data_IF_674560018130
#
_entry.id   IF_674560018130
#
_cell.length_a   1.000
_cell.length_b   1.000
_cell.length_c   1.000
_cell.angle_alpha   90.00
_cell.angle_beta   90.00
_cell.angle_gamma   90.00
#
_symmetry.space_group_name_H-M   'P 1'
#
loop_
_entity.id
_entity.type
_entity.pdbx_description
1 polymer ?
#
# COMPACT_ATOMS: atom_id res chain seq x y z
N UNK A 1 -16.07 22.52 6.92
CA UNK A 1 -17.42 21.40 6.07
C UNK A 1 -16.37 21.60 4.29
N UNK A 2 -16.13 22.56 4.00
CA UNK A 2 -15.64 22.34 2.22
C UNK A 2 -14.32 21.48 2.25
N UNK A 3 -13.20 22.24 3.52
CA UNK A 3 -11.95 21.32 3.20
C UNK A 3 -12.12 20.13 3.60
N UNK A 4 -12.72 19.76 4.99
CA UNK A 4 -13.05 18.73 5.01
C UNK A 4 -13.57 17.49 3.63
N UNK A 5 -14.56 17.94 2.85
CA UNK A 5 -15.05 17.43 1.91
C UNK A 5 -14.59 16.72 0.94
N UNK A 6 -13.49 18.14 0.90
CA UNK A 6 -12.73 17.77 -0.57
C UNK A 6 -10.94 16.70 0.13
N UNK A 7 -10.99 16.89 1.43
CA UNK A 7 -10.01 15.77 1.63
C UNK A 7 -10.13 14.35 1.74
N UNK A 8 -11.87 14.82 2.23
CA UNK A 8 -12.47 13.03 2.04
C UNK A 8 -12.15 12.00 0.90
N UNK A 9 -12.19 12.91 -0.34
CA UNK A 9 -12.50 12.60 -2.02
C UNK A 9 -10.78 12.46 -2.14
N UNK A 10 -9.97 12.55 -1.87
CA UNK A 10 -8.84 12.20 -1.84
C UNK A 10 -8.82 10.38 -1.52
N UNK A 11 -9.15 10.15 -0.46
CA UNK A 11 -8.84 8.62 0.25
C UNK A 11 -9.98 7.69 -1.19
N UNK A 12 -10.72 8.30 -1.57
CA UNK A 12 -12.13 7.65 -2.27
C UNK A 12 -11.47 6.89 -3.61
N UNK A 13 -11.05 5.97 -3.99
CA UNK A 13 -10.73 5.54 -4.82
C UNK A 13 -12.13 4.73 -5.82
N UNK A 14 -13.17 3.83 -5.25
CA UNK A 14 -14.01 3.50 -6.10
C UNK A 14 -14.98 4.36 -6.37
N UNK A 15 -16.20 3.81 -7.90
CA UNK A 15 -17.51 4.71 -7.84
C UNK A 15 -18.31 4.78 -7.12
N UNK A 16 -18.37 3.79 -6.18
CA UNK A 16 -19.11 3.69 -4.90
C UNK A 16 -18.70 3.98 -3.77
N UNK A 17 -17.43 4.13 -3.30
CA UNK A 17 -17.32 5.03 -2.75
C UNK A 17 -17.75 6.90 -2.84
N UNK A 18 -17.67 6.78 -3.76
CA UNK A 18 -17.42 8.77 -3.93
C UNK A 18 -18.94 8.84 -4.35
N UNK A 19 -19.84 7.48 -4.46
CA UNK A 19 -21.54 7.35 -4.57
C UNK A 19 -21.70 8.30 -3.54
N UNK A 20 -21.43 6.74 -2.41
CA UNK A 20 -21.90 7.10 -0.78
C UNK A 20 -21.43 8.41 -0.28
N UNK A 21 -20.17 8.53 -0.69
CA UNK A 21 -20.01 9.69 0.00
C UNK A 21 -20.81 11.59 -0.33
N UNK A 22 -20.97 11.40 -1.76
CA UNK A 22 -21.85 12.28 -1.92
C UNK A 22 -23.31 12.27 -1.62
N UNK A 23 -23.93 11.07 -1.53
CA UNK A 23 -25.21 11.16 -0.56
C UNK A 23 -24.94 11.12 0.90
N UNK A 24 -23.92 10.53 1.31
CA UNK A 24 -23.64 10.84 2.77
C UNK A 24 -23.94 12.28 3.27
N UNK A 25 -23.52 13.31 2.28
CA UNK A 25 -23.22 15.11 2.34
C UNK A 25 -24.37 15.70 2.32
N UNK A 26 -25.24 14.90 1.22
CA UNK A 26 -26.16 15.23 0.73
C UNK A 26 -27.46 15.14 1.53
N UNK A 27 -27.36 14.25 2.81
CA UNK A 27 -28.29 14.13 3.90
C UNK A 27 -28.55 15.73 4.95
N UNK A 28 -27.32 16.13 4.81
CA UNK A 28 -27.13 17.36 5.84
C UNK A 28 -28.34 18.48 5.29
N UNK A 29 -28.60 18.56 3.75
CA UNK A 29 -28.78 19.83 3.18
C UNK A 29 -30.73 19.68 3.30
N UNK A 30 -31.00 18.02 4.37
CA UNK A 30 -32.42 17.79 4.26
C UNK A 30 -32.88 18.58 5.13
N UNK A 31 -32.82 19.92 5.35
CA UNK A 31 -33.10 20.54 6.89
C UNK A 31 -34.48 20.21 7.57
N UNK A 32 -35.40 19.63 6.62
CA UNK A 32 -36.96 19.33 7.46
C UNK A 32 -36.56 18.15 8.03
N UNK A 33 -35.49 17.04 8.07
CA UNK A 33 -35.57 15.93 7.95
C UNK A 33 -35.03 15.59 9.36
N UNK A 34 -35.57 15.04 10.67
CA UNK A 34 -35.32 15.15 11.78
C UNK A 34 -34.28 14.39 12.21
N UNK A 35 -33.66 12.99 10.95
CA UNK A 35 -32.99 12.51 10.90
C UNK A 35 -31.92 12.73 9.71
N UNK A 36 -31.52 13.84 9.48
CA UNK A 36 -30.57 13.76 8.62
C UNK A 36 -29.34 13.71 9.02
N UNK A 37 -28.70 14.26 10.44
CA UNK A 37 -27.41 13.90 10.90
C UNK A 37 -27.61 12.20 11.08
N UNK A 38 -28.19 11.73 11.37
CA UNK A 38 -28.07 9.83 12.25
C UNK A 38 -27.79 9.69 10.75
N UNK A 39 -28.59 10.12 9.78
CA UNK A 39 -28.50 9.09 8.89
C UNK A 39 -26.72 9.44 7.57
N UNK A 40 -26.57 10.86 7.91
CA UNK A 40 -25.29 11.31 7.33
C UNK A 40 -24.41 10.71 8.26
N UNK A 41 -24.57 10.37 9.46
CA UNK A 41 -23.36 9.63 10.25
C UNK A 41 -23.48 8.00 9.88
N UNK A 42 -24.53 7.49 10.09
CA UNK A 42 -24.72 6.07 8.83
C UNK A 42 -23.92 6.23 8.22
N UNK A 43 -24.36 6.76 7.39
CA UNK A 43 -23.50 6.68 5.77
C UNK A 43 -21.75 6.80 5.91
N UNK A 44 -21.40 7.82 6.61
CA UNK A 44 -20.20 7.84 6.65
C UNK A 44 -19.44 6.50 7.67
N UNK A 45 -20.15 6.35 8.36
CA UNK A 45 -19.33 4.59 9.18
C UNK A 45 -19.28 3.74 8.08
N UNK A 46 -20.60 3.25 6.94
CA UNK A 46 -20.74 2.34 6.15
C UNK A 46 -19.48 2.54 5.09
N UNK A 47 -19.71 3.62 4.83
CA UNK A 47 -18.49 4.65 4.04
C UNK A 47 -16.61 3.61 4.44
N UNK A 48 -16.45 4.06 5.72
CA UNK A 48 -14.98 3.92 6.60
C UNK A 48 -14.99 2.08 6.47
N UNK A 49 -16.33 1.49 6.45
CA UNK A 49 -16.41 -0.16 6.39
C UNK A 49 -15.58 -0.43 5.25
N UNK A 50 -16.40 0.64 3.60
CA UNK A 50 -16.50 0.03 2.75
C UNK A 50 -14.24 0.32 2.10
N UNK A 51 -14.03 1.29 2.66
CA UNK A 51 -12.38 2.15 2.29
C UNK A 51 -11.75 0.84 2.95
N UNK A 52 -12.21 0.31 4.32
CA UNK A 52 -11.20 -0.45 5.31
C UNK A 52 -11.43 -2.02 4.83
N UNK A 53 -12.50 -2.31 4.34
CA UNK A 53 -12.84 -3.75 3.08
C UNK A 53 -11.37 -3.67 2.33
N UNK A 54 -11.59 -2.37 1.45
CA UNK A 54 -10.70 -2.93 0.37
C UNK A 54 -8.92 -2.31 1.01
N UNK A 55 -9.03 -2.05 1.36
CA UNK A 55 -7.82 -1.82 2.22
C UNK A 55 -6.93 -3.17 2.94
N UNK A 56 -8.46 -3.74 3.54
CA UNK A 56 -7.53 -4.73 4.24
C UNK A 56 -9.15 -6.00 4.00
N UNK A 57 -9.04 -6.81 2.60
CA UNK A 57 -9.22 -7.68 2.03
C UNK A 57 -9.94 -8.93 3.14
N UNK A 58 -10.74 -8.90 3.68
CA UNK A 58 -10.88 -10.88 4.80
C UNK A 58 -10.07 -11.69 4.25
N UNK A 59 -10.15 -12.01 2.92
CA UNK A 59 -9.69 -13.19 2.57
C UNK A 59 -7.91 -12.89 2.88
N UNK A 60 -7.48 -11.96 2.90
CA UNK A 60 -6.25 -12.15 2.71
C UNK A 60 -5.77 -11.62 4.18
N UNK A 61 -6.34 -10.95 5.31
CA UNK A 61 -6.23 -10.93 6.70
C UNK A 61 -5.82 -12.61 7.23
N UNK A 62 -7.44 -13.39 6.80
CA UNK A 62 -7.06 -14.71 7.17
C UNK A 62 -6.02 -15.21 6.75
N UNK A 63 -5.34 -14.91 5.49
CA UNK A 63 -3.67 -15.55 4.83
C UNK A 63 -2.82 -15.36 6.27
N UNK A 64 -3.16 -14.23 6.37
CA UNK A 64 -1.77 -13.53 7.56
C UNK A 64 -1.38 -14.76 8.39
N UNK A 65 0.04 -15.11 8.54
CA UNK A 65 0.28 -16.04 9.36
C UNK A 65 0.31 -15.31 11.22
N UNK A 66 0.26 -13.96 11.30
CA UNK A 66 -0.23 -13.68 12.50
C UNK A 66 -1.75 -12.82 13.24
N UNK A 67 -2.81 -13.90 11.82
CA UNK A 67 -4.10 -13.67 12.31
C UNK A 67 -4.81 -14.78 13.48
N UNK A 68 -5.39 -14.48 14.25
CA UNK A 68 -5.57 -15.36 14.97
C UNK A 68 -8.03 -14.98 15.07
N UNK A 69 -8.39 -16.24 14.74
CA UNK A 69 -9.96 -16.30 15.39
C UNK A 69 -10.35 -15.62 16.33
N UNK A 70 -10.80 -14.37 16.62
CA UNK A 70 -11.06 -13.59 17.96
C UNK A 70 -12.99 -14.06 17.86
N UNK A 71 -13.20 -13.77 16.27
CA UNK A 71 -14.50 -13.75 16.32
C UNK A 71 -15.85 -15.02 16.12
N UNK A 72 -17.04 -15.33 16.41
CA UNK A 72 -17.47 -16.64 16.41
C UNK A 72 -17.81 -16.83 14.81
N UNK A 73 -17.85 -15.84 14.05
CA UNK A 73 -17.93 -16.26 12.72
C UNK A 73 -17.04 -16.39 11.78
N UNK A 74 -15.74 -16.13 12.42
CA UNK A 74 -14.34 -16.42 11.65
C UNK A 74 -13.77 -15.07 10.95
N UNK A 75 -14.66 -14.53 11.03
CA UNK A 75 -14.74 -12.82 10.36
C UNK A 75 -13.42 -12.05 11.38
N UNK A 76 -12.35 -11.63 10.53
CA UNK A 76 -11.36 -10.47 11.28
C UNK A 76 -11.84 -9.47 11.76
N UNK A 77 -11.21 -9.30 13.21
CA UNK A 77 -12.43 -7.93 13.93
C UNK A 77 -11.72 -6.68 13.25
N UNK A 78 -12.09 -5.36 13.25
CA UNK A 78 -11.68 -4.15 13.37
C UNK A 78 -10.19 -3.88 13.46
N UNK A 79 -9.09 -4.17 14.45
CA UNK A 79 -8.28 -4.30 14.98
C UNK A 79 -7.19 -5.23 14.27
N UNK A 80 -7.84 -6.20 13.22
CA UNK A 80 -6.52 -6.96 12.39
C UNK A 80 -6.84 -6.83 11.49
N UNK A 81 -8.18 -5.99 10.81
CA UNK A 81 -8.15 -4.90 9.49
C UNK A 81 -7.35 -4.06 9.60
N UNK A 82 -7.37 -2.71 10.67
CA UNK A 82 -6.23 -2.03 10.76
C UNK A 82 -5.01 -2.14 10.61
N UNK A 83 -4.51 -3.53 11.49
CA UNK A 83 -3.23 -3.77 11.17
C UNK A 83 -2.76 -4.22 9.96
N UNK A 84 -3.47 -4.90 9.15
CA UNK A 84 -3.52 -5.26 8.07
C UNK A 84 -3.26 -3.67 6.74
N UNK A 85 -4.02 -3.12 7.18
CA UNK A 85 -4.24 -1.71 6.18
C UNK A 85 -2.72 -1.15 6.40
N UNK A 86 -2.11 -1.31 7.48
CA UNK A 86 -0.37 -0.54 7.86
C UNK A 86 0.40 -1.51 7.42
N UNK A 87 0.63 -2.32 7.95
CA UNK A 87 1.46 -3.53 7.94
C UNK A 87 0.91 -4.68 6.69
N UNK A 88 0.00 -4.83 6.11
CA UNK A 88 -0.05 -5.78 5.21
C UNK A 88 0.35 -7.30 6.34
N UNK A 89 1.30 -7.93 5.29
CA UNK A 89 1.18 -9.21 6.17
C UNK A 89 2.34 -9.44 6.97
N UNK A 90 3.19 -7.76 7.38
CA UNK A 90 4.15 -8.56 8.31
C UNK A 90 3.80 -8.43 9.62
N UNK A 91 4.55 -9.13 10.69
CA UNK A 91 4.49 -9.52 11.52
C UNK A 91 4.52 -8.45 12.96
N UNK A 92 4.19 -7.90 13.70
CA UNK A 92 4.38 -7.20 15.00
C UNK A 92 5.81 -7.50 15.12
N UNK A 93 5.93 -8.37 15.59
CA UNK A 93 7.47 -8.55 15.71
C UNK A 93 8.53 -8.27 14.55
N UNK A 94 8.58 -8.37 13.60
CA UNK A 94 9.38 -7.58 12.75
C UNK A 94 9.32 -6.36 12.39
N UNK A 95 7.81 -5.29 12.09
CA UNK A 95 7.41 -4.13 12.22
C UNK A 95 8.53 -3.26 13.46
N UNK A 96 8.32 -4.20 14.79
CA UNK A 96 9.26 -3.53 16.11
C UNK A 96 10.60 -4.36 15.91
N UNK A 97 10.92 -4.67 15.97
CA UNK A 97 12.50 -5.08 16.08
C UNK A 97 13.48 -4.83 14.60
N UNK A 98 12.65 -5.39 13.32
CA UNK A 98 13.62 -5.22 11.94
C UNK A 98 13.58 -3.44 11.72
N UNK A 99 12.42 -3.17 11.60
CA UNK A 99 12.28 -1.90 11.04
C UNK A 99 11.81 -0.93 12.14
N UNK A 100 12.07 -0.93 13.41
CA UNK A 100 12.12 -0.11 14.75
C UNK A 100 10.68 0.60 14.78
N UNK A 101 9.67 0.42 14.63
CA UNK A 101 8.42 0.59 14.10
C UNK A 101 7.71 0.60 15.16
N UNK A 102 6.83 0.98 16.12
CA UNK A 102 6.18 0.56 16.99
C UNK A 102 4.42 1.14 17.01
N UNK A 103 3.99 0.95 16.02
CA UNK A 103 2.93 1.43 15.71
C UNK A 103 1.67 1.40 16.42
N UNK A 104 1.33 0.83 17.22
CA UNK A 104 0.60 0.13 18.38
C UNK A 104 -0.85 1.36 18.66
N UNK A 105 -0.03 2.11 19.73
CA UNK A 105 -0.55 3.74 20.27
C UNK A 105 -1.48 4.32 18.65
N UNK A 106 -0.60 4.39 17.69
CA UNK A 106 -1.51 4.94 16.46
C UNK A 106 -2.58 4.04 16.03
N UNK A 107 -2.52 2.89 15.65
CA UNK A 107 -3.42 2.19 15.47
C UNK A 107 -4.87 1.89 16.75
N UNK A 108 -4.18 2.18 18.00
CA UNK A 108 -5.25 2.25 19.15
C UNK A 108 -6.05 3.41 18.92
N UNK A 109 -5.33 4.79 18.05
CA UNK A 109 -6.08 5.59 17.53
C UNK A 109 -7.26 6.00 16.38
N UNK A 110 -6.77 5.39 15.63
CA UNK A 110 -7.14 4.58 14.35
C UNK A 110 -9.05 3.85 14.77
N UNK A 111 -8.80 3.16 15.87
CA UNK A 111 -9.97 2.17 16.30
C UNK A 111 -10.73 2.92 17.15
N UNK A 112 -10.01 4.04 17.91
CA UNK A 112 -11.32 5.01 18.60
C UNK A 112 -11.90 5.81 17.92
N UNK A 113 -11.31 6.26 16.75
CA UNK A 113 -11.69 7.19 15.64
C UNK A 113 -12.99 6.11 14.85
N UNK A 114 -12.69 5.36 14.84
CA UNK A 114 -14.14 4.19 14.39
C UNK A 114 -14.96 4.17 15.05
N UNK A 115 -15.11 4.11 16.58
CA UNK A 115 -15.68 3.65 17.48
C UNK A 115 -16.50 5.36 17.77
N UNK A 116 -15.99 6.11 17.50
CA UNK A 116 -16.55 7.54 17.41
C UNK A 116 -17.47 7.93 16.46
N UNK A 117 -16.96 7.27 15.33
CA UNK A 117 -18.03 6.99 14.28
C UNK A 117 -19.17 6.23 14.27
N UNK A 118 -18.91 5.54 15.05
CA UNK A 118 -20.22 4.09 15.23
C UNK A 118 -21.01 4.36 16.21
N UNK A 119 -20.70 5.63 16.80
CA UNK A 119 -21.52 6.46 18.26
C UNK A 119 -22.75 7.29 17.90
N UNK A 120 -22.50 8.26 16.86
CA UNK A 120 -23.01 8.66 16.17
C UNK A 120 -24.54 8.39 15.67
N UNK A 121 -24.29 7.39 14.98
CA UNK A 121 -24.98 6.18 14.02
C UNK A 121 -26.57 6.10 15.16
N UNK A 122 -26.54 6.23 16.54
CA UNK A 122 -27.60 5.60 16.85
C UNK A 122 -28.56 7.14 17.53
N UNK A 123 -30.10 7.11 17.10
CA UNK A 123 -30.64 7.73 16.90
C UNK A 123 -31.12 7.95 18.65
N UNK A 124 -31.09 8.83 19.28
CA UNK A 124 -31.27 9.14 20.34
C UNK A 124 -31.73 11.38 20.80
N UNK A 125 -31.95 11.57 21.78
CA UNK A 125 -32.24 13.06 21.88
C UNK A 125 -31.19 14.03 21.74
N UNK A 126 -29.75 13.27 21.98
CA UNK A 126 -28.47 14.13 21.57
C UNK A 126 -28.52 14.44 20.12
N UNK A 127 -29.06 13.66 19.59
CA UNK A 127 -29.00 13.19 17.90
C UNK A 127 -29.79 13.17 16.93
N UNK A 128 -31.17 13.15 17.67
CA UNK A 128 -32.56 13.41 16.48
C UNK A 128 -33.43 14.76 16.70
N UNK A 129 -33.30 14.98 15.84
CA UNK A 129 -34.19 16.88 15.46
C UNK A 129 -33.55 17.63 16.28
N UNK A 130 -32.12 17.39 15.51
CA UNK A 130 -30.69 18.76 16.75
C UNK A 130 -30.79 20.13 15.82
N UNK A 131 -30.90 21.37 16.68
CA UNK A 131 -30.27 22.39 15.99
C UNK A 131 -29.34 22.26 14.77
N UNK A 132 -29.48 23.34 13.60
CA UNK A 132 -28.55 23.46 12.94
C UNK A 132 -27.07 23.94 13.11
N UNK A 133 -26.87 24.79 13.80
CA UNK A 133 -25.57 24.65 14.43
C UNK A 133 -25.19 23.52 15.02
N UNK A 134 -25.97 22.93 16.03
CA UNK A 134 -25.28 21.26 16.60
C UNK A 134 -25.37 20.39 15.55
N UNK A 135 -26.22 19.97 14.26
CA UNK A 135 -26.03 19.43 13.08
C UNK A 135 -24.37 19.75 12.27
N UNK A 136 -24.34 20.91 12.35
CA UNK A 136 -22.96 21.33 11.74
C UNK A 136 -21.79 21.01 12.79
N UNK A 137 -21.99 21.36 13.61
CA UNK A 137 -20.53 21.32 14.49
C UNK A 137 -20.51 19.66 14.84
N UNK A 138 -21.61 18.59 15.06
CA UNK A 138 -21.50 17.21 14.60
C UNK A 138 -20.73 16.78 13.54
N UNK A 139 -21.43 17.07 12.36
CA UNK A 139 -21.14 16.50 11.02
C UNK A 139 -19.12 16.94 11.00
N UNK A 140 -18.78 18.29 11.23
CA UNK A 140 -17.54 18.00 11.53
C UNK A 140 -17.11 17.49 11.97
N UNK A 141 -17.05 17.24 13.55
CA UNK A 141 -16.57 15.97 14.29
C UNK A 141 -16.73 14.73 13.36
N UNK A 142 -17.33 14.17 12.65
CA UNK A 142 -17.41 13.13 12.04
C UNK A 142 -17.13 12.81 10.90
N UNK A 143 -16.54 14.41 9.72
CA UNK A 143 -15.53 14.44 8.84
C UNK A 143 -14.36 14.23 9.42
N UNK A 144 -14.03 15.05 10.53
CA UNK A 144 -12.69 15.58 10.98
C UNK A 144 -11.92 14.12 11.40
N UNK A 145 -13.08 13.13 11.81
CA UNK A 145 -12.28 11.85 12.56
C UNK A 145 -12.21 10.73 11.11
N UNK A 146 -13.10 10.54 10.46
CA UNK A 146 -13.20 10.05 9.35
C UNK A 146 -11.47 10.07 8.88
N UNK A 147 -11.18 11.39 8.49
CA UNK A 147 -10.01 12.16 7.89
C UNK A 147 -8.56 11.64 8.70
N UNK A 148 -8.82 11.55 10.11
CA UNK A 148 -7.99 11.27 10.78
C UNK A 148 -7.36 9.53 10.77
N UNK A 149 -8.89 8.72 10.22
CA UNK A 149 -8.57 7.47 10.32
C UNK A 149 -7.60 6.99 8.99
N UNK A 150 -7.83 8.06 7.94
CA UNK A 150 -7.13 7.16 6.96
C UNK A 150 -5.79 7.93 7.12
N UNK A 151 -6.09 9.42 7.58
CA UNK A 151 -4.36 9.92 7.29
C UNK A 151 -3.51 9.08 7.69
N UNK A 152 -4.05 8.67 9.85
CA UNK A 152 -2.99 7.88 10.02
C UNK A 152 -2.51 6.86 9.59
N UNK A 153 -3.65 5.66 9.06
CA UNK A 153 -2.95 4.82 8.18
C UNK A 153 -2.17 5.03 7.27
N UNK A 154 -2.28 5.89 6.54
CA UNK A 154 -1.93 6.55 5.41
C UNK A 154 -0.20 6.51 5.60
N UNK A 155 -0.19 7.64 6.79
CA UNK A 155 1.04 7.62 7.39
C UNK A 155 2.07 6.52 7.74
N UNK A 156 1.30 5.57 8.76
CA UNK A 156 1.93 4.96 9.09
C UNK A 156 2.29 3.69 7.78
N UNK A 157 1.67 3.32 7.10
CA UNK A 157 1.92 2.60 6.00
C UNK A 157 3.25 3.33 5.28
N UNK A 158 3.21 4.24 4.92
CA UNK A 158 4.05 5.31 4.42
C UNK A 158 5.74 4.67 5.13
N UNK A 159 5.35 5.45 6.45
CA UNK A 159 6.85 4.88 7.36
C UNK A 159 7.22 3.47 7.11
N UNK A 160 6.63 2.38 7.16
CA UNK A 160 6.63 0.83 7.04
C UNK A 160 7.57 0.71 5.66
N UNK A 161 6.30 0.89 4.84
CA UNK A 161 7.12 1.07 3.66
C UNK A 161 8.88 1.46 3.24
N UNK A 162 8.97 2.73 3.55
CA UNK A 162 10.14 3.15 4.21
C UNK A 162 11.25 2.80 4.62
N UNK A 163 11.00 2.24 5.70
CA UNK A 163 11.76 1.74 6.84
C UNK A 163 12.14 0.02 6.04
N UNK A 164 10.83 -0.68 5.36
CA UNK A 164 11.17 -1.37 4.84
C UNK A 164 12.01 -1.56 3.52
N UNK A 165 11.25 -0.73 2.67
CA UNK A 165 12.69 -0.26 1.45
C UNK A 165 14.12 -0.49 2.24
N UNK A 166 14.47 0.80 3.12
CA UNK A 166 16.15 0.77 3.44
C UNK A 166 16.86 -0.64 4.01
N UNK A 167 15.83 -1.38 4.67
CA UNK A 167 16.31 -2.46 5.12
C UNK A 167 16.51 -3.86 4.28
N UNK A 168 15.81 -3.51 3.01
CA UNK A 168 15.89 -4.37 1.72
C UNK A 168 17.27 -3.64 0.36
N UNK A 169 16.83 -2.41 0.54
CA UNK A 169 18.06 -1.96 -0.39
C UNK A 169 19.34 -2.82 -0.52
N UNK A 170 20.42 -2.93 0.18
CA UNK A 170 21.46 -3.77 0.10
C UNK A 170 21.04 -5.47 -0.55
N UNK A 171 20.19 -5.83 -0.22
CA UNK A 171 20.39 -7.24 -0.25
C UNK A 171 19.44 -7.38 -1.95
N UNK A 172 19.10 -6.44 -2.12
CA UNK A 172 18.39 -6.83 -3.47
C UNK A 172 19.43 -5.87 -4.34
N UNK A 173 20.36 -5.25 -4.27
CA UNK A 173 21.59 -5.01 -5.31
C UNK A 173 22.27 -6.13 -5.73
N UNK A 174 22.63 -6.79 -4.36
CA UNK A 174 23.41 -8.19 -4.32
C UNK A 174 22.89 -9.15 -5.20
N UNK A 175 21.67 -9.17 -4.62
CA UNK A 175 20.90 -10.03 -5.29
C UNK A 175 20.60 -9.73 -7.27
N UNK A 176 20.35 -8.45 -7.47
CA UNK A 176 20.52 -8.19 -8.71
C UNK A 176 21.86 -7.97 -9.71
N UNK A 177 23.06 -8.17 -8.80
CA UNK A 177 24.31 -8.49 -9.47
C UNK A 177 24.45 -9.84 -9.74
N UNK A 178 24.48 -10.77 -8.72
CA UNK A 178 24.35 -12.11 -8.70
C UNK A 178 23.67 -12.89 -9.77
N UNK A 179 22.84 -12.36 -10.47
CA UNK A 179 21.52 -13.14 -11.14
C UNK A 179 21.57 -12.36 -12.84
N UNK A 180 21.76 -11.33 -13.15
CA UNK A 180 21.97 -10.67 -14.30
C UNK A 180 23.39 -11.39 -14.86
N UNK A 181 24.25 -11.54 -14.34
CA UNK A 181 25.92 -11.97 -14.87
C UNK A 181 25.63 -13.59 -15.74
N UNK A 182 24.38 -13.99 -15.32
CA UNK A 182 24.14 -15.55 -15.92
C UNK A 182 23.97 -15.62 -17.41
N UNK A 183 22.55 -14.44 -18.07
CA UNK A 183 22.38 -14.96 -19.30
C UNK A 183 21.94 -13.85 -19.79
N UNK A 184 22.93 -12.57 -19.97
CA UNK A 184 22.85 -11.98 -21.56
C UNK A 184 23.74 -12.42 -22.97
N UNK A 185 23.03 -13.80 -22.79
CA UNK A 185 24.00 -14.74 -24.41
C UNK A 185 22.82 -13.96 -25.48
N UNK A 186 21.95 -12.74 -25.64
CA UNK A 186 21.28 -12.37 -26.45
C UNK A 186 21.79 -11.53 -27.87
N UNK A 187 22.70 -11.14 -27.22
CA UNK A 187 23.28 -9.81 -28.10
C UNK A 187 24.16 -10.54 -28.93
N UNK A 188 25.23 -11.06 -28.39
CA UNK A 188 26.49 -11.67 -29.05
C UNK A 188 26.61 -13.15 -29.21
N UNK A 189 27.61 -13.61 -29.97
CA UNK A 189 28.45 -14.98 -29.78
C UNK A 189 29.40 -15.24 -28.17
N UNK A 190 29.35 -13.48 -27.83
CA UNK A 190 30.57 -13.70 -26.47
C UNK A 190 29.57 -12.00 -25.90
N UNK A 191 28.57 -11.93 -25.19
CA UNK A 191 28.40 -10.88 -24.62
C UNK A 191 28.45 -11.25 -23.16
N UNK A 192 29.32 -10.12 -22.24
CA UNK A 192 29.42 -10.61 -20.78
C UNK A 192 28.67 -9.02 -20.55
N UNK A 193 27.82 -9.67 -19.34
CA UNK A 193 27.51 -8.34 -18.66
C UNK A 193 28.99 -7.70 -17.58
N UNK A 194 29.03 -6.77 -17.88
CA UNK A 194 30.08 -6.03 -16.94
C UNK A 194 29.23 -5.53 -15.29
N UNK A 195 29.03 -4.84 -15.31
CA UNK A 195 28.32 -3.83 -14.13
C UNK A 195 26.59 -4.36 -14.54
N UNK A 196 25.88 -3.92 -13.30
CA UNK A 196 24.47 -3.33 -13.40
C UNK A 196 24.07 -2.05 -12.63
N UNK A 197 23.79 -1.67 -12.80
CA UNK A 197 23.55 -0.33 -11.61
C UNK A 197 21.64 -0.29 -11.11
N UNK A 198 21.85 -0.54 -10.23
CA UNK A 198 20.17 -0.44 -9.86
C UNK A 198 19.79 1.32 -9.79
N UNK A 199 19.27 1.56 -10.16
CA UNK A 199 18.63 3.11 -10.51
C UNK A 199 17.40 3.64 -9.05
N UNK A 200 16.26 2.44 -9.47
CA UNK A 200 15.63 2.51 -7.93
C UNK A 200 14.75 1.92 -7.78
N UNK A 201 14.11 1.51 -6.83
CA UNK A 201 12.89 0.36 -7.07
C UNK A 201 11.82 0.90 -5.80
N UNK A 202 10.78 0.36 -6.25
CA UNK A 202 9.48 0.40 -5.16
C UNK A 202 8.94 -1.10 -4.55
N UNK A 203 8.51 -0.72 -3.47
CA UNK A 203 7.77 -2.32 -2.95
C UNK A 203 6.24 -1.42 -3.46
N UNK A 204 5.82 -2.51 -4.40
CA UNK A 204 4.58 -2.25 -4.79
C UNK A 204 3.09 -2.64 -4.01
N UNK A 205 3.44 -3.73 -3.08
CA UNK A 205 2.68 -4.29 -2.23
C UNK A 205 3.09 -5.60 -1.21
N UNK A 206 2.53 -5.50 0.26
CA UNK A 206 2.78 -6.10 0.73
C UNK A 206 1.60 -6.84 1.39
N UNK A 207 1.33 -7.99 0.72
CA UNK A 207 0.51 -8.88 0.77
C UNK A 207 0.60 -10.12 1.45
N UNK A 208 -0.31 -11.08 2.31
CA UNK A 208 -0.49 -11.73 3.16
C UNK A 208 0.65 -12.48 3.41
N UNK A 209 1.68 -13.09 2.30
CA UNK A 209 2.48 -14.15 1.83
C UNK A 209 3.93 -13.47 1.37
N UNK A 210 3.93 -12.36 0.53
CA UNK A 210 4.80 -12.32 -0.15
C UNK A 210 5.20 -10.24 0.08
N UNK A 211 6.06 -10.20 -0.22
CA UNK A 211 6.41 -8.44 -0.40
C UNK A 211 6.48 -8.32 -1.62
N UNK A 212 6.16 -7.95 -2.27
CA UNK A 212 5.98 -7.16 -3.86
C UNK A 212 7.06 -6.17 -4.23
N UNK A 213 8.20 -6.09 -5.42
CA UNK A 213 9.00 -5.31 -5.56
C UNK A 213 8.94 -5.00 -7.21
N UNK A 214 8.85 -3.64 -7.45
CA UNK A 214 9.59 -3.28 -9.07
C UNK A 214 10.77 -2.40 -8.94
N UNK A 215 11.39 -2.27 -9.80
CA UNK A 215 12.46 -1.32 -10.14
C UNK A 215 13.04 -1.41 -11.63
N UNK A 216 14.18 -0.44 -11.58
CA UNK A 216 14.86 -0.53 -12.68
C UNK A 216 16.14 -0.16 -12.97
N UNK A 217 16.88 -0.12 -13.90
CA UNK A 217 18.68 0.72 -13.80
C UNK A 217 18.88 0.19 -15.02
N UNK A 218 20.34 0.20 -14.98
CA UNK A 218 21.40 0.13 -16.25
C UNK A 218 21.93 -1.19 -16.18
N UNK A 219 22.14 -2.13 -17.30
CA UNK A 219 23.32 -2.83 -17.58
C UNK A 219 23.99 -2.26 -18.26
N UNK A 220 25.33 -2.60 -18.15
CA UNK A 220 26.51 -2.33 -18.60
C UNK A 220 26.80 -3.60 -19.57
N UNK A 221 27.13 -3.70 -20.88
CA UNK A 221 27.62 -4.97 -21.18
C UNK A 221 28.72 -4.98 -22.53
N UNK A 222 29.43 -5.66 -22.46
CA UNK A 222 30.44 -5.74 -23.87
C UNK A 222 30.27 -6.72 -24.65
N UNK A 223 30.05 -6.42 -26.09
CA UNK A 223 29.70 -6.93 -26.70
C UNK A 223 30.97 -7.90 -27.71
N UNK A 224 31.50 -8.82 -27.76
CA UNK A 224 32.34 -9.22 -28.76
C UNK A 224 31.84 -10.23 -29.83
N UNK A 225 33.01 -9.55 -30.74
CA UNK A 225 32.92 -10.16 -32.00
C UNK A 225 33.76 -10.41 -33.04
N UNK A 226 33.70 -11.59 -33.84
CA UNK A 226 35.45 -11.91 -34.24
C UNK A 226 36.15 -12.71 -33.71
N UNK A 227 37.07 -13.29 -34.38
CA UNK A 227 37.54 -14.03 -33.69
C UNK A 227 39.93 -14.51 -34.02
N UNK A 228 39.88 -14.35 -33.10
CA UNK A 228 41.90 -14.23 -33.04
C UNK A 228 42.19 -12.53 -33.33
N UNK A 229 42.79 -12.58 -34.57
CA UNK A 229 43.42 -11.36 -34.79
C UNK A 229 42.05 -9.85 -35.29
N UNK A 230 41.41 -10.55 -35.31
CA UNK A 230 39.97 -9.34 -36.15
C UNK A 230 38.92 -9.48 -35.09
N UNK A 231 38.93 -9.98 -33.45
CA UNK A 231 38.18 -9.48 -32.26
C UNK A 231 37.86 -7.60 -32.05
N UNK A 232 36.49 -7.45 -31.93
CA UNK A 232 36.31 -6.08 -31.89
C UNK A 232 35.14 -6.39 -30.77
N UNK A 233 35.45 -5.69 -29.61
CA UNK A 233 34.78 -5.65 -28.28
C UNK A 233 34.03 -3.63 -28.34
N UNK A 234 32.82 -3.55 -28.61
CA UNK A 234 31.85 -2.88 -28.07
C UNK A 234 31.53 -2.92 -26.98
N UNK A 235 31.33 -1.87 -26.45
CA UNK A 235 30.95 -1.50 -24.82
C UNK A 235 29.76 -0.63 -24.90
N UNK A 236 28.19 -1.10 -24.94
CA UNK A 236 27.27 -0.65 -24.60
C UNK A 236 26.59 -0.39 -23.22
N UNK A 237 24.99 0.15 -23.27
CA UNK A 237 24.48 -0.03 -22.47
C UNK A 237 22.79 0.23 -22.25
N UNK A 238 22.18 -0.38 -21.66
CA UNK A 238 20.64 -0.74 -22.04
C UNK A 238 19.69 -0.73 -20.54
N UNK A 239 19.26 -0.14 -20.93
CA UNK A 239 18.15 0.01 -19.56
C UNK A 239 17.42 -1.05 -19.27
N UNK A 240 16.95 -1.94 -18.24
CA UNK A 240 15.80 -2.75 -17.83
C UNK A 240 14.74 -1.97 -16.98
N UNK A 241 13.78 -2.91 -16.63
CA UNK A 241 13.14 -3.42 -15.50
C UNK A 241 12.77 -4.43 -14.98
N UNK A 242 12.17 -4.58 -13.70
CA UNK A 242 12.30 -5.81 -12.85
C UNK A 242 10.98 -5.86 -12.71
N UNK A 243 11.00 -7.33 -12.23
CA UNK A 243 9.62 -7.51 -10.76
C UNK A 243 10.27 -8.73 -10.06
N UNK A 244 9.78 -8.39 -8.88
CA UNK A 244 10.95 -9.69 -8.06
C UNK A 244 9.63 -9.80 -6.78
N UNK A 245 10.00 -10.67 -5.52
CA UNK A 245 9.20 -10.73 -4.59
C UNK A 245 10.42 -11.43 -3.31
N UNK A 246 10.08 -11.05 -2.30
CA UNK A 246 10.18 -11.96 -1.34
C UNK A 246 9.11 -12.37 -0.41
N UNK A 247 9.60 -13.63 0.66
CA UNK A 247 8.64 -14.09 1.20
C UNK A 247 8.41 -12.70 2.67
N UNK A 248 7.32 -13.04 3.41
CA UNK A 248 6.62 -12.40 4.46
C UNK A 248 7.56 -12.57 5.69
N UNK A 249 8.03 -13.60 5.86
CA UNK A 249 9.06 -13.82 6.96
C UNK A 249 10.60 -14.20 6.26
N UNK A 250 10.94 -13.72 5.43
CA UNK A 250 12.17 -13.72 5.49
C UNK A 250 12.37 -12.39 3.81
N UNK A 251 12.06 -11.10 4.35
CA UNK A 251 12.16 -9.82 3.55
C UNK A 251 13.68 -9.38 2.80
N UNK A 252 14.19 -10.04 3.28
CA UNK A 252 15.68 -10.21 2.98
C UNK A 252 15.89 -11.51 1.79
N UNK A 253 15.32 -12.31 1.84
CA UNK A 253 15.62 -13.72 0.93
C UNK A 253 14.65 -13.31 -0.89
N UNK A 254 15.55 -12.11 -1.45
CA UNK A 254 14.72 -11.91 -2.45
C UNK A 254 14.86 -12.86 -3.57
N UNK A 255 13.88 -12.68 -4.79
CA UNK A 255 13.68 -14.09 -5.57
C UNK A 255 13.50 -13.22 -6.46
N UNK A 256 14.08 -13.76 -7.62
CA UNK A 256 14.13 -13.01 -8.83
C UNK A 256 14.53 -13.99 -10.01
N UNK A 257 14.03 -13.98 -10.81
CA UNK A 257 13.56 -14.72 -11.71
C UNK A 257 13.81 -14.46 -13.09
N UNK A 258 14.98 -14.51 -14.00
CA UNK A 258 15.72 -13.96 -15.15
C UNK A 258 14.32 -13.62 -16.33
N UNK A 259 13.19 -14.32 -16.40
CA UNK A 259 11.90 -13.80 -17.29
C UNK A 259 11.38 -12.75 -16.59
N UNK A 260 11.65 -11.97 -15.84
CA UNK A 260 11.09 -11.38 -14.73
C UNK A 260 11.90 -9.85 -14.78
N UNK A 261 12.75 -9.97 -15.76
CA UNK A 261 13.68 -8.71 -16.13
C UNK A 261 13.79 -8.60 -17.30
N UNK A 262 13.29 -7.16 -17.99
CA UNK A 262 12.87 -6.90 -19.24
C UNK A 262 14.04 -5.75 -19.82
N UNK A 263 14.94 -6.15 -20.59
CA UNK A 263 15.87 -5.24 -21.01
C UNK A 263 15.76 -4.74 -22.21
N UNK A 264 15.72 -3.74 -22.65
CA UNK A 264 15.60 -2.63 -23.59
C UNK A 264 16.43 -2.65 -24.44
N UNK A 265 16.93 -3.44 -25.65
CA UNK A 265 17.67 -3.09 -26.60
C UNK A 265 17.52 -2.41 -28.06
N UNK A 266 16.24 -1.80 -27.74
CA UNK A 266 16.15 -0.99 -29.30
C UNK A 266 17.10 0.06 -29.35
N UNK A 267 17.82 0.56 -28.75
CA UNK A 267 18.96 1.55 -29.40
C UNK A 267 20.09 0.98 -29.98
N UNK A 268 20.19 -0.35 -29.84
CA UNK A 268 21.33 -0.74 -30.88
C UNK A 268 21.04 -0.95 -32.59
N UNK A 269 19.28 -1.07 -32.49
CA UNK A 269 18.71 -0.93 -34.15
C UNK A 269 18.73 0.01 -34.86
N UNK A 270 18.95 1.12 -33.94
CA UNK A 270 18.98 2.49 -35.01
C UNK A 270 19.99 3.47 -35.31
#
# INVERSE_FOLDING_TARGET
MKVQIENIRGFLKTEFEKELFNAAVAYLDKTSDPLRFNSFSAAMRELSRHILQRLAPDVDVKKCSWFKVETNNGAPTRKQKVIYAVQGGLSEEFVDKNLDIEPKDEIKEVIESINLLSKYTHVNEKTFNIPQADCESLSIKVLDSFISIFQLVEQLRHEIHYSLHDYISTELDDTFMSNMFSDLDILSSQTIAETSELESFEIINITPEKIIITGNGNIEVSLNYGKYDDAAEIKDSFPYEFKCHSEIDEPRKIILYQHDIEVDTTSWYE
#
